data_IF_137577659617
#
_entry.id   IF_137577659617
#
_cell.length_a   1.000
_cell.length_b   1.000
_cell.length_c   1.000
_cell.angle_alpha   90.00
_cell.angle_beta   90.00
_cell.angle_gamma   90.00
#
_symmetry.space_group_name_H-M   'P 1'
#
loop_
_entity.id
_entity.type
_entity.pdbx_description
1 polymer ?
#
# COMPACT_ATOMS: atom_id res chain seq x y z
N UNK A 1 12.48 -16.11 6.33
CA UNK A 1 11.34 -15.39 5.26
C UNK A 1 11.77 -14.67 4.51
N UNK A 2 10.86 -15.15 3.37
CA UNK A 2 11.42 -14.60 2.25
C UNK A 2 9.99 -14.07 1.78
N UNK A 3 10.04 -12.96 0.33
CA UNK A 3 8.78 -12.11 -0.15
C UNK A 3 8.07 -13.19 -1.20
N UNK A 4 8.48 -14.47 -1.79
CA UNK A 4 8.01 -14.87 -2.97
C UNK A 4 7.47 -16.50 -2.41
N UNK A 5 6.75 -16.96 -2.95
CA UNK A 5 6.62 -18.40 -2.82
C UNK A 5 7.46 -18.96 -4.30
N UNK A 6 8.31 -18.68 -4.87
CA UNK A 6 8.89 -18.62 -5.93
C UNK A 6 10.76 -19.19 -5.42
N UNK A 7 10.99 -18.33 -4.36
CA UNK A 7 11.76 -18.08 -3.28
C UNK A 7 12.22 -19.68 -2.49
N UNK A 8 10.96 -19.84 -1.67
CA UNK A 8 10.65 -21.26 -0.89
C UNK A 8 11.22 -22.24 -1.72
N UNK A 9 10.84 -22.18 -2.80
CA UNK A 9 10.75 -23.57 -3.98
C UNK A 9 12.14 -23.42 -4.09
N UNK A 10 12.96 -22.19 -4.64
CA UNK A 10 14.10 -22.24 -5.08
C UNK A 10 15.16 -22.58 -4.02
N UNK A 11 14.91 -22.26 -2.83
CA UNK A 11 15.87 -22.48 -1.65
C UNK A 11 15.58 -24.42 -1.27
N UNK A 12 14.44 -24.27 -1.50
CA UNK A 12 14.01 -25.91 -0.94
C UNK A 12 14.51 -27.30 -1.90
N UNK A 13 14.31 -26.34 -3.17
CA UNK A 13 15.73 -27.52 -4.30
C UNK A 13 16.94 -27.35 -3.94
N UNK A 14 17.70 -26.09 -3.57
CA UNK A 14 19.26 -26.02 -2.74
C UNK A 14 18.94 -26.54 -1.64
N UNK A 15 18.49 -27.53 -1.37
CA UNK A 15 18.21 -27.53 0.36
C UNK A 15 18.47 -27.16 1.17
N UNK A 16 17.99 -26.16 0.95
CA UNK A 16 17.61 -24.81 2.48
C UNK A 16 16.11 -25.09 2.69
N UNK A 17 15.78 -26.15 3.76
CA UNK A 17 14.40 -26.45 3.84
C UNK A 17 13.70 -25.34 5.14
N UNK A 18 13.97 -24.63 5.20
CA UNK A 18 13.73 -23.51 6.80
C UNK A 18 12.84 -22.58 5.64
N UNK A 19 12.55 -22.12 4.92
CA UNK A 19 12.07 -21.23 4.17
C UNK A 19 10.62 -21.02 4.03
N UNK A 20 9.98 -19.81 4.40
CA UNK A 20 9.22 -19.87 4.19
C UNK A 20 8.61 -18.42 3.66
N UNK A 21 7.74 -17.75 3.05
CA UNK A 21 6.75 -16.96 2.04
C UNK A 21 5.54 -16.02 2.83
N UNK A 22 5.66 -14.85 2.48
CA UNK A 22 4.35 -14.10 2.59
C UNK A 22 3.46 -14.33 1.44
N UNK A 23 2.26 -14.33 1.20
CA UNK A 23 1.81 -14.67 0.11
C UNK A 23 1.06 -13.28 -0.17
N UNK A 24 1.82 -12.52 -1.16
CA UNK A 24 1.85 -11.24 -1.87
C UNK A 24 1.47 -10.18 -0.76
N UNK A 25 2.06 -9.80 0.16
CA UNK A 25 1.41 -8.93 1.57
C UNK A 25 2.69 -8.81 2.38
N UNK A 26 3.00 -7.58 2.89
CA UNK A 26 3.72 -7.33 3.65
C UNK A 26 3.83 -8.15 5.23
N UNK A 27 5.04 -8.50 5.91
CA UNK A 27 4.89 -9.04 6.80
C UNK A 27 3.99 -8.42 8.50
N UNK A 28 3.02 -9.27 8.56
CA UNK A 28 1.97 -8.83 9.42
C UNK A 28 2.08 -9.61 11.02
N UNK A 29 1.75 -8.67 11.99
CA UNK A 29 1.91 -9.37 13.24
C UNK A 29 1.26 -10.35 13.74
N UNK A 30 0.50 -11.05 12.97
CA UNK A 30 -0.10 -12.93 13.22
C UNK A 30 0.88 -13.57 12.37
N UNK A 31 1.22 -13.11 11.17
CA UNK A 31 2.84 -13.88 10.63
C UNK A 31 4.04 -14.23 11.66
N UNK A 32 4.51 -13.21 12.48
CA UNK A 32 5.49 -13.41 13.56
C UNK A 32 4.78 -13.76 14.76
N UNK A 33 4.09 -13.92 15.83
CA UNK A 33 3.04 -14.70 16.31
C UNK A 33 3.03 -16.45 16.33
N UNK A 34 2.98 -16.82 14.84
CA UNK A 34 3.03 -18.12 14.30
C UNK A 34 4.33 -18.39 14.17
N UNK A 35 5.28 -17.80 13.71
CA UNK A 35 6.68 -17.97 14.08
C UNK A 35 7.14 -17.91 14.65
N UNK A 36 7.15 -17.21 16.13
CA UNK A 36 7.40 -17.31 17.04
C UNK A 36 7.12 -18.09 18.13
N UNK A 37 6.03 -18.69 17.90
CA UNK A 37 5.44 -19.96 18.58
C UNK A 37 6.11 -21.48 18.14
N UNK A 38 7.02 -21.72 17.04
CA UNK A 38 7.62 -22.45 16.21
C UNK A 38 9.49 -22.14 16.50
N UNK A 39 9.88 -20.98 16.71
CA UNK A 39 11.30 -20.78 16.78
C UNK A 39 11.21 -19.42 17.33
N UNK A 40 12.53 -19.27 18.08
CA UNK A 40 12.89 -18.92 18.90
C UNK A 40 13.61 -17.50 17.95
N UNK A 41 14.16 -17.36 16.51
CA UNK A 41 15.23 -16.65 15.74
C UNK A 41 14.18 -16.40 14.31
N UNK A 42 13.94 -15.86 14.52
CA UNK A 42 13.54 -15.23 12.58
C UNK A 42 14.55 -14.62 11.41
N UNK A 43 14.62 -14.56 10.37
CA UNK A 43 15.60 -14.01 9.52
C UNK A 43 14.75 -13.70 8.59
N UNK A 44 14.31 -12.16 7.72
CA UNK A 44 14.06 -11.56 7.10
C UNK A 44 15.09 -11.66 6.26
N UNK A 45 15.09 -11.98 4.62
CA UNK A 45 15.12 -11.91 3.65
C UNK A 45 14.32 -10.95 2.06
N UNK A 46 15.23 -10.48 2.06
CA UNK A 46 14.00 -9.10 1.28
C UNK A 46 15.42 -9.09 0.08
N UNK A 47 15.03 -8.53 -0.94
CA UNK A 47 15.24 -8.39 -2.35
C UNK A 47 16.44 -6.76 -2.65
N UNK A 48 17.07 -6.71 -2.89
CA UNK A 48 18.30 -5.79 -2.69
C UNK A 48 17.47 -4.37 -3.57
N UNK A 49 16.09 -4.00 -3.95
CA UNK A 49 15.77 -3.31 -4.42
C UNK A 49 14.86 -1.95 -3.68
N UNK A 50 14.60 -0.78 -4.42
CA UNK A 50 13.61 -0.08 -3.21
C UNK A 50 12.55 -0.33 -2.43
N UNK A 51 11.67 -1.60 -3.37
CA UNK A 51 10.63 -1.97 -2.17
C UNK A 51 11.01 -3.24 -1.30
N UNK A 52 11.77 -3.95 -1.72
CA UNK A 52 12.41 -4.96 -0.63
C UNK A 52 13.29 -3.89 0.69
N UNK A 53 13.99 -3.00 0.31
CA UNK A 53 14.23 -2.00 1.52
C UNK A 53 12.89 -1.53 2.49
N UNK A 54 12.31 -1.23 1.64
CA UNK A 54 11.08 -0.32 2.33
C UNK A 54 10.08 -1.65 2.90
N UNK A 55 9.86 -3.08 2.29
CA UNK A 55 9.16 -3.96 3.36
C UNK A 55 10.43 -4.28 4.59
N UNK A 56 11.56 -4.40 4.01
CA UNK A 56 12.16 -4.76 5.53
C UNK A 56 12.15 -3.60 6.64
N UNK A 57 12.19 -2.21 6.49
CA UNK A 57 11.57 -1.23 7.54
C UNK A 57 10.28 -1.65 7.81
N UNK A 58 8.92 -1.78 7.32
CA UNK A 58 7.59 -2.25 7.69
C UNK A 58 8.46 -3.73 8.57
N UNK A 59 8.65 -4.44 8.19
CA UNK A 59 9.01 -5.77 8.85
C UNK A 59 9.78 -5.33 10.35
N UNK A 60 10.54 -4.49 10.25
CA UNK A 60 10.87 -4.07 11.94
C UNK A 60 10.38 -3.86 12.39
N UNK A 61 9.55 -2.70 12.02
CA UNK A 61 8.34 -2.33 13.03
C UNK A 61 7.59 -3.14 13.35
N UNK A 62 7.05 -3.83 12.52
CA UNK A 62 6.47 -4.97 13.00
C UNK A 62 7.01 -6.26 14.06
N UNK A 63 7.85 -6.27 14.34
CA UNK A 63 8.86 -6.96 14.74
C UNK A 63 9.06 -6.35 16.69
N UNK A 64 9.23 -5.39 16.63
CA UNK A 64 8.70 -4.23 18.09
C UNK A 64 8.51 -4.78 18.60
N UNK A 65 7.04 -5.17 18.81
CA UNK A 65 6.24 -5.97 19.90
C UNK A 65 6.43 -7.75 20.33
N UNK A 66 7.28 -8.35 19.45
CA UNK A 66 7.41 -9.62 19.59
C UNK A 66 9.15 -9.79 19.84
N UNK A 67 9.73 -8.23 20.67
CA UNK A 67 11.10 -8.33 20.74
C UNK A 67 10.78 -8.48 22.13
N UNK A 68 10.87 -10.15 23.03
CA UNK A 68 10.83 -10.16 24.22
C UNK A 68 12.19 -11.01 24.22
N UNK A 69 12.44 -10.95 25.56
CA UNK A 69 13.73 -11.78 26.02
C UNK A 69 13.52 -13.24 25.53
N UNK A 70 14.66 -13.71 25.02
CA UNK A 70 15.12 -15.02 24.02
C UNK A 70 14.47 -15.22 22.80
N UNK A 71 13.87 -13.85 22.56
CA UNK A 71 13.76 -14.01 21.01
C UNK A 71 14.51 -13.29 19.91
N UNK A 72 14.98 -13.60 18.54
CA UNK A 72 15.52 -12.78 18.31
C UNK A 72 14.97 -12.36 16.49
N UNK A 73 15.68 -11.41 16.11
CA UNK A 73 15.10 -11.27 14.57
C UNK A 73 16.58 -10.52 14.11
N UNK A 74 16.98 -10.81 12.36
CA UNK A 74 17.57 -10.00 11.75
C UNK A 74 17.27 -10.25 10.17
N UNK A 75 18.11 -9.33 9.54
CA UNK A 75 17.83 -8.67 7.99
C UNK A 75 19.04 -8.97 7.22
N UNK A 76 17.97 -9.50 6.37
CA UNK A 76 19.53 -9.34 5.39
C UNK A 76 18.91 -8.73 4.03
N UNK A 77 19.54 -8.61 3.51
CA UNK A 77 19.31 -7.34 2.23
C UNK A 77 20.46 -7.47 1.18
N UNK A 78 19.44 -8.34 0.35
CA UNK A 78 20.22 -9.13 -0.53
C UNK A 78 20.91 -7.87 -1.53
N UNK A 79 22.07 -7.96 -2.34
CA UNK A 79 22.62 -6.77 -3.35
C UNK A 79 21.42 -6.91 -4.76
N UNK A 80 21.63 -5.43 -5.18
CA UNK A 80 20.80 -4.90 -5.83
C UNK A 80 20.51 -5.67 -7.12
N UNK A 81 19.12 -5.93 -7.44
CA UNK A 81 18.71 -6.91 -8.49
C UNK A 81 19.02 -8.13 -8.46
N UNK A 82 19.02 -8.54 -6.79
CA UNK A 82 19.30 -10.23 -6.81
C UNK A 82 17.83 -9.97 -5.65
N UNK A 83 17.36 -11.53 -6.00
CA UNK A 83 16.42 -11.76 -5.54
C UNK A 83 16.86 -13.13 -4.37
N UNK A 84 15.99 -13.98 -3.30
CA UNK A 84 16.66 -15.39 -3.19
C UNK A 84 17.02 -16.26 -3.47
N UNK A 85 16.29 -16.47 -5.33
CA UNK A 85 15.73 -17.22 -6.30
C UNK A 85 17.25 -16.80 -7.22
N UNK A 86 17.41 -16.03 -7.45
CA UNK A 86 18.79 -15.84 -8.55
C UNK A 86 19.70 -16.00 -8.07
N UNK A 87 20.18 -15.48 -6.18
CA UNK A 87 20.69 -15.55 -5.36
C UNK A 87 21.63 -17.23 -5.84
N UNK A 88 20.38 -17.63 -4.96
CA UNK A 88 20.91 -19.36 -4.84
C UNK A 88 21.04 -20.35 -6.06
N UNK A 89 20.52 -19.68 -6.77
CA UNK A 89 20.71 -20.61 -8.44
C UNK A 89 22.54 -20.04 -8.95
N UNK A 90 22.89 -18.89 -8.85
CA UNK A 90 23.92 -17.98 -9.42
C UNK A 90 25.51 -18.34 -8.56
N UNK A 91 25.04 -18.18 -7.48
CA UNK A 91 26.49 -18.24 -6.06
C UNK A 91 26.41 -19.77 -5.07
N UNK A 92 25.04 -20.89 -5.56
CA UNK A 92 24.84 -21.92 -5.17
C UNK A 92 24.35 -21.90 -3.29
N UNK A 93 24.20 -22.32 -3.01
CA UNK A 93 23.55 -22.50 -1.29
C UNK A 93 24.41 -22.63 0.00
N UNK A 94 25.83 -22.56 -1.05
CA UNK A 94 27.17 -22.41 0.69
C UNK A 94 26.80 -20.79 0.77
N UNK A 95 27.39 -20.39 -0.75
CA UNK A 95 27.50 -18.77 0.03
C UNK A 95 25.43 -18.02 0.37
N UNK A 96 24.96 -18.32 -0.10
CA UNK A 96 23.11 -18.10 0.56
C UNK A 96 23.26 -18.24 2.01
N UNK A 97 24.02 -19.50 2.61
CA UNK A 97 24.20 -19.97 4.07
C UNK A 97 25.01 -19.00 4.43
N UNK A 98 26.25 -19.08 4.23
CA UNK A 98 27.20 -17.84 4.64
C UNK A 98 26.61 -16.41 4.57
N UNK A 99 25.95 -15.82 3.92
CA UNK A 99 25.11 -14.28 3.64
C UNK A 99 23.60 -14.49 4.99
N UNK A 100 23.03 -15.22 5.41
CA UNK A 100 21.95 -15.81 6.46
C UNK A 100 22.63 -15.86 7.78
N UNK A 101 23.91 -16.45 8.14
CA UNK A 101 24.78 -16.12 9.20
C UNK A 101 25.33 -15.12 9.20
N UNK A 102 25.53 -14.29 8.50
CA UNK A 102 26.15 -12.87 8.56
C UNK A 102 24.79 -11.94 8.83
N UNK A 103 23.51 -12.05 8.58
CA UNK A 103 22.37 -11.42 8.75
C UNK A 103 22.44 -10.22 9.77
N UNK A 104 22.20 -9.41 9.47
CA UNK A 104 22.45 -7.99 10.66
C UNK A 104 21.55 -7.85 11.68
N UNK A 105 21.47 -8.28 12.55
CA UNK A 105 20.72 -7.97 14.07
C UNK A 105 19.41 -6.85 14.38
N UNK A 106 18.56 -7.06 14.60
CA UNK A 106 17.17 -5.97 14.59
C UNK A 106 18.04 -4.92 15.52
N UNK A 107 18.73 -5.11 16.61
CA UNK A 107 19.28 -4.06 17.25
C UNK A 107 20.21 -3.11 15.64
N UNK A 108 20.68 -3.53 15.16
CA UNK A 108 21.79 -2.69 14.71
C UNK A 108 21.04 -2.07 13.31
N UNK A 109 20.30 -3.06 13.07
CA UNK A 109 19.37 -2.44 11.31
C UNK A 109 18.62 -1.47 12.43
N UNK A 110 18.18 -1.42 13.38
CA UNK A 110 16.81 -0.64 13.56
C UNK A 110 18.19 0.82 13.94
N UNK A 111 19.08 0.57 14.21
CA UNK A 111 19.94 2.22 14.47
C UNK A 111 20.52 2.34 13.23
N UNK A 112 20.97 1.40 13.06
CA UNK A 112 21.00 1.84 11.34
C UNK A 112 20.09 2.97 10.58
N UNK A 113 18.91 2.42 10.63
CA UNK A 113 17.38 2.54 9.90
C UNK A 113 17.85 4.64 10.55
N UNK A 114 17.35 4.74 11.66
CA UNK A 114 17.36 5.91 12.21
C UNK A 114 18.19 6.91 12.45
N UNK A 115 19.68 6.02 11.97
CA UNK A 115 20.89 7.08 12.23
C UNK A 115 21.28 7.49 10.69
N UNK A 116 20.53 6.92 9.86
CA UNK A 116 20.72 6.77 8.24
C UNK A 116 21.58 7.91 7.79
N UNK A 117 20.34 9.50 8.56
CA UNK A 117 20.84 10.49 7.71
C UNK A 117 21.15 11.71 8.84
N UNK A 118 21.73 11.04 10.01
CA UNK A 118 21.91 11.83 10.97
C UNK A 118 23.41 11.93 11.64
N UNK A 119 24.10 13.52 11.46
CA UNK A 119 25.46 13.44 12.00
C UNK A 119 25.45 13.07 13.41
N UNK A 120 26.01 12.39 14.06
CA UNK A 120 26.31 11.71 15.53
C UNK A 120 27.14 13.10 16.38
N UNK A 121 27.49 13.97 15.63
CA UNK A 121 28.31 14.86 16.36
C UNK A 121 26.91 16.41 16.39
N UNK A 122 26.26 16.34 15.68
CA UNK A 122 25.17 17.48 15.50
C UNK A 122 24.13 17.55 16.56
N UNK A 123 24.23 18.45 17.49
CA UNK A 123 23.03 18.03 18.31
C UNK A 123 21.90 18.34 18.37
N UNK A 124 21.06 18.76 17.08
CA UNK A 124 20.03 18.68 16.80
C UNK A 124 19.40 17.43 16.35
N UNK A 125 20.95 16.73 15.38
CA UNK A 125 20.83 15.68 15.12
C UNK A 125 20.39 14.02 16.10
N UNK A 126 21.17 14.10 17.35
CA UNK A 126 21.06 13.31 18.31
C UNK A 126 19.97 13.86 18.92
N UNK A 127 19.07 14.96 19.54
CA UNK A 127 17.62 15.52 19.99
C UNK A 127 16.59 14.45 18.93
N UNK A 128 17.11 14.71 17.66
CA UNK A 128 16.02 14.34 16.60
C UNK A 128 16.35 12.29 16.85
N UNK A 129 17.19 11.74 16.37
CA UNK A 129 17.54 10.62 16.78
C UNK A 129 16.85 9.80 18.19
N UNK A 130 16.91 10.44 19.40
CA UNK A 130 16.59 10.22 20.78
C UNK A 130 14.57 10.44 20.43
N UNK A 131 14.22 11.00 20.03
CA UNK A 131 13.39 11.45 19.66
C UNK A 131 12.05 10.72 18.58
N UNK A 132 12.78 10.14 17.83
CA UNK A 132 12.64 9.15 16.92
C UNK A 132 12.48 7.74 17.31
N UNK A 133 13.76 7.22 17.88
CA UNK A 133 13.45 6.19 17.90
C UNK A 133 12.55 6.00 19.40
N UNK A 134 13.08 6.18 20.60
CA UNK A 134 12.17 6.57 21.54
C UNK A 134 10.68 6.12 21.37
N UNK A 135 9.69 6.45 20.94
CA UNK A 135 8.32 5.96 20.86
C UNK A 135 8.88 4.53 20.70
N UNK A 136 9.23 3.80 19.45
CA UNK A 136 9.78 2.41 19.23
C UNK A 136 10.24 1.62 19.99
N UNK A 137 11.21 2.08 20.99
CA UNK A 137 11.73 1.27 22.09
C UNK A 137 10.83 1.16 22.97
N UNK A 138 9.78 2.53 23.32
CA UNK A 138 9.03 2.08 24.47
C UNK A 138 7.72 1.42 23.93
N UNK A 139 7.53 0.71 22.65
CA UNK A 139 6.68 -0.40 22.34
C UNK A 139 7.32 -1.37 22.49
N UNK A 140 8.40 -1.86 22.29
CA UNK A 140 9.17 -3.34 22.87
C UNK A 140 8.48 -3.31 24.31
N UNK A 141 8.42 -4.88 24.28
CA UNK A 141 8.02 -5.00 25.72
C UNK A 141 9.20 -5.07 26.76
N UNK A 142 8.52 -5.02 28.28
CA UNK A 142 9.97 -4.83 29.00
C UNK A 142 10.35 -5.91 29.04
N UNK A 143 11.91 -5.58 29.09
CA UNK A 143 12.82 -6.94 29.38
C UNK A 143 14.17 -6.24 29.46
N UNK A 144 15.23 -7.09 29.29
CA UNK A 144 16.14 -6.76 29.29
C UNK A 144 16.79 -6.73 27.56
N UNK A 145 16.36 -6.92 26.90
CA UNK A 145 16.25 -6.33 25.32
C UNK A 145 16.18 -4.63 25.28
N UNK A 146 14.90 -4.73 25.75
CA UNK A 146 14.62 -2.93 26.00
C UNK A 146 15.27 -1.98 26.59
N UNK A 147 15.69 -2.75 28.32
CA UNK A 147 16.77 -1.98 28.49
C UNK A 147 18.17 -1.88 28.01
N UNK A 148 18.78 -2.86 27.14
CA UNK A 148 20.17 -2.47 26.71
C UNK A 148 19.57 -1.63 24.77
N UNK A 149 18.63 -1.83 24.67
CA UNK A 149 18.23 -0.73 23.42
C UNK A 149 17.88 0.54 24.14
N UNK A 150 17.81 0.95 25.24
CA UNK A 150 17.76 2.24 25.97
C UNK A 150 19.17 2.68 26.16
N UNK A 151 20.17 1.97 26.76
CA UNK A 151 21.51 1.86 26.95
C UNK A 151 22.53 2.61 25.54
N UNK A 152 21.89 1.35 24.67
CA UNK A 152 22.93 2.23 23.78
C UNK A 152 22.03 3.33 22.65
N UNK A 153 21.00 3.47 23.12
CA UNK A 153 20.32 4.79 22.52
C UNK A 153 21.05 6.08 23.60
N UNK A 154 21.25 6.01 24.86
CA UNK A 154 22.06 6.76 25.63
C UNK A 154 23.41 6.94 25.06
N UNK A 155 24.02 6.13 25.10
CA UNK A 155 25.89 5.92 24.04
C UNK A 155 25.53 6.59 22.79
N UNK A 156 24.76 6.41 22.06
CA UNK A 156 24.88 7.13 20.61
C UNK A 156 24.36 8.71 20.84
N UNK A 157 23.44 9.16 21.67
CA UNK A 157 22.63 10.68 21.73
C UNK A 157 23.70 11.42 23.23
N UNK A 158 24.09 10.61 23.80
CA UNK A 158 24.68 11.27 25.52
C UNK A 158 23.81 12.14 25.94
N UNK A 159 22.67 11.52 26.25
CA UNK A 159 21.57 11.82 27.07
C UNK A 159 21.46 10.73 28.32
N UNK A 160 21.01 11.68 29.49
CA UNK A 160 21.08 10.30 30.56
C UNK A 160 19.79 9.87 30.38
N UNK A 161 19.44 8.45 30.60
CA UNK A 161 18.18 7.40 30.96
C UNK A 161 16.90 8.38 31.94
N UNK A 162 16.94 9.18 32.58
CA UNK A 162 16.08 10.45 33.02
C UNK A 162 15.61 11.79 32.58
N UNK A 163 16.38 11.72 31.03
CA UNK A 163 15.95 12.76 30.08
C UNK A 163 15.18 12.36 28.87
N UNK A 164 15.66 11.06 28.71
CA UNK A 164 14.95 10.05 27.75
C UNK A 164 13.76 9.90 28.45
N UNK A 165 13.78 9.49 29.91
CA UNK A 165 12.27 9.26 30.29
C UNK A 165 11.39 10.24 30.39
N UNK A 166 11.85 11.04 30.35
CA UNK A 166 11.05 12.88 30.49
C UNK A 166 10.27 12.72 29.22
N UNK A 167 11.28 12.56 27.82
CA UNK A 167 10.94 12.83 26.25
C UNK A 167 9.81 12.04 26.33
N UNK A 168 9.42 10.81 26.91
CA UNK A 168 8.31 9.95 27.03
C UNK A 168 6.88 10.59 27.37
N UNK A 169 7.15 10.80 28.87
CA UNK A 169 6.34 11.60 29.53
C UNK A 169 5.60 13.03 28.70
N UNK A 170 6.00 13.82 28.04
CA UNK A 170 5.82 14.96 27.09
C UNK A 170 4.81 14.55 25.90
N UNK A 171 5.32 13.33 25.22
CA UNK A 171 4.43 12.75 24.13
C UNK A 171 3.05 12.21 24.59
N UNK A 172 3.37 12.27 26.11
CA UNK A 172 1.70 11.52 26.24
C UNK A 172 0.64 12.59 27.11
N UNK A 173 0.98 14.08 26.91
CA UNK A 173 0.17 15.57 26.89
C UNK A 173 0.86 17.04 26.65
N UNK A 174 0.53 17.88 26.15
CA UNK A 174 0.02 18.83 27.07
C UNK A 174 -1.26 19.75 26.16
N UNK A 175 -1.95 19.82 27.40
CA UNK A 175 -3.35 20.51 27.03
C UNK A 175 -2.69 21.31 28.43
N UNK A 176 -2.57 22.72 28.10
CA UNK A 176 -2.06 24.16 28.72
C UNK A 176 -2.99 25.12 28.95
N UNK A 177 -4.19 24.24 30.50
CA UNK A 177 -5.34 25.29 30.50
C UNK A 177 -4.64 26.72 31.07
N UNK A 178 -4.64 27.72 30.76
CA UNK A 178 -4.69 29.31 30.54
C UNK A 178 -5.50 29.79 31.61
N UNK A 179 -5.18 29.77 32.84
CA UNK A 179 -5.65 30.71 33.91
C UNK A 179 -4.96 31.35 34.35
N UNK A 180 -5.15 32.69 33.97
CA UNK A 180 -4.52 33.81 34.64
C UNK A 180 -5.61 35.12 34.54
N UNK A 181 -5.86 35.88 35.56
CA UNK A 181 -6.22 37.10 35.57
C UNK A 181 -6.18 38.46 35.04
N UNK A 182 -7.14 38.96 35.23
CA UNK A 182 -6.84 40.55 35.64
C UNK A 182 -5.70 41.55 35.02
N UNK A 183 -6.28 42.88 34.24
CA UNK A 183 -6.52 43.98 35.10
C UNK A 183 -6.79 44.41 33.52
N UNK A 184 -7.78 45.86 33.35
CA UNK A 184 -8.02 46.97 32.69
C UNK A 184 -7.16 48.59 33.38
N UNK A 185 -6.99 48.88 32.84
CA UNK A 185 -7.97 50.51 33.05
C UNK A 185 -7.96 51.33 31.69
N UNK A 186 -9.27 51.97 32.03
CA UNK A 186 -10.04 52.69 31.17
C UNK A 186 -9.88 54.13 31.41
N UNK A 187 -10.24 55.43 30.85
CA UNK A 187 -9.87 56.16 29.79
C UNK A 187 -10.11 57.39 30.19
N UNK A 188 -9.34 58.71 28.58
CA UNK A 188 -10.22 59.70 28.41
C UNK A 188 -9.91 60.59 27.01
N UNK A 189 -10.35 60.68 26.07
CA UNK A 189 -10.54 62.17 25.49
C UNK A 189 -9.54 62.96 24.96
N UNK A 190 -9.63 63.00 23.70
CA UNK A 190 -10.55 63.90 22.84
C UNK A 190 -9.62 64.98 21.45
N UNK A 191 -9.78 64.89 20.55
CA UNK A 191 -10.68 65.96 19.71
C UNK A 191 -10.54 65.63 18.29
N UNK A 192 -12.04 65.73 17.59
CA UNK A 192 -12.14 66.52 16.12
C UNK A 192 -11.20 66.35 14.78
N UNK A 193 -12.10 65.89 13.68
CA UNK A 193 -13.31 66.33 13.16
C UNK A 193 -13.60 65.84 11.58
N UNK A 194 -14.74 65.30 11.05
CA UNK A 194 -15.16 65.58 9.64
C UNK A 194 -14.72 64.71 8.63
N UNK A 195 -15.60 63.82 7.59
CA UNK A 195 -17.13 63.83 7.50
C UNK A 195 -17.21 62.84 6.60
N UNK A 196 -18.58 62.26 6.51
CA UNK A 196 -19.64 61.69 5.32
C UNK A 196 -19.52 60.09 4.98
N UNK A 197 -20.61 59.92 4.81
CA UNK A 197 -21.33 58.70 4.27
C UNK A 197 -22.21 57.39 4.52
N UNK A 198 -23.01 56.99 5.05
CA UNK A 198 -24.12 56.46 4.74
C UNK A 198 -24.01 54.73 4.93
N UNK A 199 -24.67 54.44 6.64
CA UNK A 199 -26.12 53.80 6.79
C UNK A 199 -25.38 51.92 6.64
N UNK A 200 -25.76 51.34 7.70
CA UNK A 200 -25.69 50.40 8.61
C UNK A 200 -27.60 49.66 8.30
N UNK A 201 -27.88 48.63 8.66
CA UNK A 201 -27.18 47.20 10.11
C UNK A 201 -27.27 46.42 10.39
N UNK A 202 -26.63 45.75 10.84
CA UNK A 202 -27.36 44.15 11.79
C UNK A 202 -26.77 42.69 11.11
N UNK A 203 -25.96 42.63 12.40
CA UNK A 203 -26.08 41.24 12.98
C UNK A 203 -25.23 40.23 12.58
N UNK A 204 -24.45 39.56 13.35
CA UNK A 204 -24.65 38.08 13.77
C UNK A 204 -23.64 37.10 13.22
N UNK A 205 -22.64 36.53 14.22
CA UNK A 205 -22.81 35.33 14.43
C UNK A 205 -21.15 34.69 13.84
N UNK A 206 -20.32 34.34 14.65
CA UNK A 206 -19.24 33.32 14.65
C UNK A 206 -19.60 32.04 15.18
N UNK A 207 -19.88 30.61 13.82
CA UNK A 207 -19.51 29.31 13.54
C UNK A 207 -18.55 29.05 13.82
N UNK A 208 -17.98 28.60 14.98
CA UNK A 208 -16.80 27.11 15.16
C UNK A 208 -17.91 25.95 14.90
N UNK A 209 -17.57 25.15 13.81
CA UNK A 209 -17.99 23.60 14.54
C UNK A 209 -16.69 22.49 13.55
N UNK A 210 -16.48 22.42 14.86
CA UNK A 210 -15.45 20.52 15.19
C UNK A 210 -15.77 19.67 14.06
N UNK A 211 -15.39 18.97 13.66
CA UNK A 211 -14.92 17.67 13.11
C UNK A 211 -14.02 16.69 13.43
N UNK A 212 -14.15 15.58 13.51
CA UNK A 212 -13.05 14.63 14.20
C UNK A 212 -13.11 13.53 13.11
N UNK A 213 -12.69 12.58 12.93
CA UNK A 213 -11.35 12.32 11.86
C UNK A 213 -11.58 10.89 11.02
N UNK A 214 -10.52 10.61 10.43
CA UNK A 214 -10.56 9.62 9.56
C UNK A 214 -10.64 9.35 7.92
N UNK A 215 -9.33 9.10 7.46
CA UNK A 215 -8.77 8.81 5.95
C UNK A 215 -9.20 9.57 4.54
N UNK A 216 -7.61 9.39 4.48
CA UNK A 216 -7.50 8.59 3.24
C UNK A 216 -7.58 9.57 1.75
N UNK A 217 -7.00 9.69 1.05
CA UNK A 217 -6.36 9.53 -0.61
C UNK A 217 -5.49 10.39 -1.58
N UNK A 218 -4.14 9.96 -1.35
CA UNK A 218 -3.61 10.14 -2.66
C UNK A 218 -4.33 11.29 -3.97
N UNK A 219 -2.89 11.90 -4.04
CA UNK A 219 -2.72 11.92 -5.67
C UNK A 219 -1.48 12.71 -5.72
N UNK A 220 -0.55 12.35 -6.83
CA UNK A 220 0.90 12.50 -7.26
C UNK A 220 0.54 13.89 -8.23
N UNK A 221 1.82 14.19 -8.11
CA UNK A 221 2.25 15.16 -9.34
C UNK A 221 4.12 14.95 -8.82
N UNK A 222 4.91 15.09 -9.90
CA UNK A 222 5.75 14.69 -10.56
C UNK A 222 6.70 15.75 -10.89
N UNK A 223 7.94 15.96 -11.10
CA UNK A 223 8.61 17.55 -11.11
C UNK A 223 8.94 18.03 -9.83
N UNK A 224 10.62 18.08 -9.65
CA UNK A 224 11.15 18.93 -10.07
C UNK A 224 12.49 18.64 -10.01
N UNK A 225 13.90 18.81 -11.13
CA UNK A 225 14.71 18.33 -11.43
C UNK A 225 16.49 18.67 -10.09
N UNK A 226 17.22 18.31 -9.64
CA UNK A 226 18.34 18.04 -9.01
C UNK A 226 19.25 19.05 -9.74
N UNK A 227 20.10 19.88 -9.93
CA UNK A 227 21.09 19.77 -9.54
C UNK A 227 22.33 21.41 -9.36
N UNK A 228 23.04 21.79 -8.92
CA UNK A 228 24.23 21.86 -9.34
C UNK A 228 25.44 21.09 -8.54
N UNK A 229 26.30 20.82 -9.42
CA UNK A 229 27.72 20.80 -9.12
C UNK A 229 28.47 21.52 -10.10
N UNK A 230 29.63 22.22 -10.10
CA UNK A 230 30.67 22.73 -10.35
C UNK A 230 31.85 21.38 -11.06
N UNK A 231 31.41 21.35 -12.16
CA UNK A 231 33.57 21.37 -12.59
C UNK A 231 33.63 21.87 -14.06
N UNK A 232 34.54 22.09 -14.50
CA UNK A 232 35.01 23.32 -15.36
C UNK A 232 35.47 21.96 -16.62
N UNK A 233 34.98 22.11 -17.66
CA UNK A 233 36.69 21.81 -18.67
C UNK A 233 35.59 21.48 -20.04
N UNK A 234 35.77 22.18 -21.23
CA UNK A 234 35.59 22.07 -22.66
C UNK A 234 37.08 21.99 -23.21
N UNK A 235 36.84 21.35 -24.45
CA UNK A 235 36.72 21.55 -25.53
C UNK A 235 36.52 20.50 -27.12
N UNK A 236 35.86 21.04 -27.64
CA UNK A 236 35.61 20.93 -29.00
C UNK A 236 35.50 19.60 -29.59
N UNK A 237 34.68 19.17 -30.41
CA UNK A 237 34.54 19.54 -32.11
C UNK A 237 33.37 19.32 -32.39
N UNK A 238 32.57 19.91 -33.93
CA UNK A 238 31.57 19.26 -34.57
C UNK A 238 31.35 18.37 -35.29
N UNK A 239 29.94 18.35 -35.38
CA UNK A 239 29.53 17.81 -36.64
C UNK A 239 27.45 17.56 -36.09
N UNK A 240 26.87 18.15 -37.40
CA UNK A 240 25.30 17.90 -37.16
C UNK A 240 24.19 16.24 -37.48
N UNK A 241 23.28 16.36 -37.04
CA UNK A 241 22.39 15.54 -36.73
C UNK A 241 21.66 15.17 -37.62
N UNK A 242 21.20 13.31 -37.86
CA UNK A 242 20.34 12.94 -38.59
C UNK A 242 19.57 12.32 -37.91
N UNK A 243 17.81 12.33 -37.99
CA UNK A 243 16.85 11.71 -37.49
C UNK A 243 17.04 9.59 -37.77
N UNK A 244 16.79 9.17 -36.97
CA UNK A 244 15.63 8.46 -36.97
C UNK A 244 14.74 7.43 -36.10
N UNK A 245 13.67 6.85 -35.90
CA UNK A 245 12.64 6.78 -35.08
C UNK A 245 13.27 5.04 -34.47
N UNK A 246 12.23 5.35 -33.34
CA UNK A 246 12.45 4.42 -32.14
C UNK A 246 11.78 3.29 -32.81
N UNK A 247 12.35 2.06 -31.27
CA UNK A 247 11.55 0.94 -31.34
C UNK A 247 12.01 0.49 -29.86
N UNK A 248 11.39 1.04 -28.76
CA UNK A 248 11.47 0.31 -27.43
C UNK A 248 10.45 -0.80 -26.85
N UNK A 249 10.56 -1.95 -26.83
CA UNK A 249 9.95 -3.22 -26.89
C UNK A 249 10.60 -3.13 -25.75
N UNK A 250 9.80 -2.95 -23.87
CA UNK A 250 10.39 -3.83 -22.94
C UNK A 250 9.28 -3.35 -22.31
N UNK A 251 8.06 -4.15 -22.38
CA UNK A 251 7.06 -4.39 -20.74
C UNK A 251 6.80 -5.80 -20.41
N UNK A 252 7.65 -5.28 -18.97
CA UNK A 252 7.50 -6.34 -17.63
C UNK A 252 6.06 -6.65 -17.48
N UNK A 253 5.75 -7.73 -16.80
CA UNK A 253 4.26 -8.31 -16.08
C UNK A 253 3.42 -7.63 -15.50
N UNK A 254 2.75 -6.57 -16.22
CA UNK A 254 1.98 -5.38 -14.75
C UNK A 254 0.75 -6.38 -13.99
N UNK A 255 0.81 -5.84 -12.95
CA UNK A 255 -0.28 -6.72 -11.87
C UNK A 255 -1.70 -6.20 -12.54
N UNK A 256 -2.62 -7.50 -12.54
CA UNK A 256 -3.47 -7.57 -13.24
C UNK A 256 -4.72 -7.48 -12.63
N UNK A 257 -5.23 -6.12 -12.78
CA UNK A 257 -6.55 -5.80 -12.10
C UNK A 257 -7.79 -6.69 -12.24
N UNK A 258 -8.31 -7.39 -11.28
CA UNK A 258 -9.53 -9.04 -11.44
C UNK A 258 -10.31 -8.10 -12.90
N UNK A 259 -10.89 -7.25 -13.40
CA UNK A 259 -11.47 -6.79 -14.44
C UNK A 259 -10.64 -7.36 -15.71
N UNK A 260 -9.02 -6.79 -15.63
CA UNK A 260 -8.63 -6.93 -17.37
C UNK A 260 -8.12 -8.79 -17.25
N UNK A 261 -8.04 -9.06 -15.44
CA UNK A 261 -8.12 -10.82 -15.83
C UNK A 261 -9.63 -11.30 -16.10
N UNK A 262 -10.16 -11.06 -15.98
CA UNK A 262 -11.85 -11.91 -16.41
C UNK A 262 -12.01 -11.35 -18.26
N UNK A 263 -11.77 -9.86 -18.77
CA UNK A 263 -11.58 -9.89 -20.02
C UNK A 263 -10.25 -10.62 -20.83
N UNK A 264 -9.25 -10.90 -20.45
CA UNK A 264 -8.09 -11.63 -21.03
C UNK A 264 -8.90 -12.74 -21.32
N UNK A 265 -9.40 -13.83 -20.26
CA UNK A 265 -10.06 -14.83 -20.12
C UNK A 265 -11.37 -14.97 -21.42
N UNK A 266 -12.30 -13.99 -21.09
CA UNK A 266 -13.35 -14.10 -22.24
C UNK A 266 -12.68 -13.57 -23.52
N UNK A 267 -11.75 -12.99 -23.82
CA UNK A 267 -11.31 -12.77 -25.18
C UNK A 267 -10.70 -13.83 -25.84
N UNK A 268 -9.97 -15.42 -25.20
CA UNK A 268 -9.66 -15.88 -24.98
C UNK A 268 -10.05 -17.03 -25.58
N UNK A 269 -11.45 -17.63 -24.49
CA UNK A 269 -12.36 -18.10 -24.22
C UNK A 269 -13.96 -17.66 -23.90
N UNK A 270 -14.37 -17.53 -25.44
CA UNK A 270 -15.38 -16.86 -25.16
C UNK A 270 -16.64 -17.68 -24.73
N UNK A 271 -16.47 -19.22 -24.83
CA UNK A 271 -17.49 -20.51 -24.45
C UNK A 271 -17.84 -19.74 -22.89
N UNK A 272 -16.75 -18.95 -22.27
CA UNK A 272 -16.90 -18.66 -20.83
C UNK A 272 -17.84 -17.98 -20.07
N UNK A 273 -18.19 -16.77 -21.25
CA UNK A 273 -19.40 -16.37 -21.10
C UNK A 273 -21.14 -16.70 -21.10
N UNK A 274 -21.00 -18.02 -21.76
CA UNK A 274 -22.24 -18.75 -21.28
C UNK A 274 -22.90 -18.74 -20.08
N UNK A 275 -21.90 -18.77 -18.81
CA UNK A 275 -21.97 -18.75 -17.29
C UNK A 275 -22.71 -17.58 -17.17
N UNK A 276 -22.56 -16.26 -17.98
CA UNK A 276 -23.35 -15.36 -17.20
C UNK A 276 -24.07 -15.17 -18.53
N UNK A 277 -24.90 -15.30 -18.50
CA UNK A 277 -26.70 -15.08 -19.27
C UNK A 277 -27.21 -13.87 -19.28
N UNK A 278 -27.20 -13.84 -17.46
CA UNK A 278 -27.62 -12.24 -17.07
C UNK A 278 -26.48 -11.85 -16.12
N UNK A 279 -26.11 -10.52 -16.78
CA UNK A 279 -24.72 -9.71 -16.60
C UNK A 279 -24.99 -8.83 -14.92
N UNK A 280 -24.25 -9.61 -13.97
CA UNK A 280 -24.68 -8.47 -12.92
C UNK A 280 -24.31 -7.50 -12.48
N UNK A 281 -25.93 -6.74 -12.01
CA UNK A 281 -25.60 -5.32 -12.15
C UNK A 281 -24.55 -4.98 -11.01
N UNK A 282 -23.92 -5.53 -10.22
CA UNK A 282 -23.07 -4.76 -9.46
C UNK A 282 -21.76 -4.67 -10.09
N UNK A 283 -21.51 -5.22 -11.77
CA UNK A 283 -20.55 -4.84 -12.58
C UNK A 283 -20.83 -3.46 -13.10
N UNK A 284 -22.24 -2.92 -13.15
CA UNK A 284 -22.38 -1.57 -13.88
C UNK A 284 -21.94 -0.47 -13.33
N UNK A 285 -22.27 -0.93 -11.85
CA UNK A 285 -21.94 0.63 -10.38
C UNK A 285 -21.09 0.54 -9.66
N UNK A 286 -19.51 -0.29 -10.41
CA UNK A 286 -18.36 0.02 -10.02
C UNK A 286 -17.95 1.12 -10.77
N UNK A 287 -17.23 1.68 -9.78
CA UNK A 287 -16.41 3.04 -10.75
C UNK A 287 -14.88 2.20 -11.36
N UNK A 288 -14.39 1.64 -11.52
CA UNK A 288 -13.51 1.26 -12.21
C UNK A 288 -13.72 0.97 -13.69
N UNK A 289 -13.17 1.54 -14.81
CA UNK A 289 -13.15 1.94 -15.98
C UNK A 289 -12.71 0.53 -16.85
N UNK A 290 -12.35 -0.44 -16.06
CA UNK A 290 -12.11 -1.69 -16.44
C UNK A 290 -12.96 -2.41 -16.33
N UNK A 291 -14.09 -2.32 -15.75
CA UNK A 291 -15.54 -3.10 -15.11
C UNK A 291 -16.37 -2.59 -16.30
N UNK A 292 -16.27 -1.43 -16.42
CA UNK A 292 -17.22 -0.96 -17.89
C UNK A 292 -17.24 -1.56 -18.90
N UNK A 293 -15.56 -1.78 -18.79
CA UNK A 293 -15.12 -2.88 -20.80
C UNK A 293 -15.54 -3.66 -20.07
N UNK A 294 -15.73 -4.71 -19.31
CA UNK A 294 -15.83 -5.95 -18.59
C UNK A 294 -17.32 -5.95 -19.62
N UNK A 295 -18.25 -5.28 -18.76
CA UNK A 295 -19.51 -5.76 -19.15
C UNK A 295 -19.84 -5.57 -20.85
N UNK A 296 -19.06 -4.17 -21.63
CA UNK A 296 -19.42 -4.44 -23.05
C UNK A 296 -18.68 -5.20 -23.40
N UNK A 297 -17.62 -5.68 -23.22
CA UNK A 297 -17.37 -6.99 -23.74
C UNK A 297 -18.64 -8.11 -24.01
N UNK A 298 -19.43 -8.13 -22.16
CA UNK A 298 -20.13 -9.27 -22.17
C UNK A 298 -21.22 -8.91 -22.92
N UNK A 299 -21.65 -8.05 -23.17
CA UNK A 299 -22.72 -7.42 -24.28
C UNK A 299 -22.39 -7.64 -25.48
N UNK A 300 -21.36 -7.53 -26.24
CA UNK A 300 -20.74 -7.69 -27.47
C UNK A 300 -20.90 -9.75 -27.68
N UNK A 301 -20.11 -10.20 -26.74
CA UNK A 301 -20.18 -11.36 -27.02
C UNK A 301 -22.04 -12.36 -26.55
N UNK A 302 -22.58 -11.59 -26.40
CA UNK A 302 -24.35 -11.94 -26.08
C UNK A 302 -24.60 -11.37 -27.42
N UNK A 303 -24.28 -10.20 -28.05
CA UNK A 303 -24.96 -9.93 -29.29
C UNK A 303 -24.75 -10.72 -30.78
N UNK A 304 -23.10 -11.21 -30.29
CA UNK A 304 -22.45 -12.23 -31.35
C UNK A 304 -23.24 -13.37 -31.00
N UNK A 305 -23.15 -13.86 -30.42
CA UNK A 305 -24.06 -15.01 -29.66
C UNK A 305 -25.74 -15.30 -30.20
N UNK A 306 -26.20 -14.18 -29.86
CA UNK A 306 -27.40 -14.18 -30.38
C UNK A 306 -27.52 -13.76 -32.30
N UNK A 307 -26.57 -13.84 -32.73
CA UNK A 307 -26.63 -13.79 -34.51
C UNK A 307 -26.32 -15.19 -34.89
N UNK A 308 -25.22 -15.47 -34.15
CA UNK A 308 -24.66 -16.79 -34.83
C UNK A 308 -25.53 -18.28 -34.51
N UNK A 309 -25.90 -17.93 -33.52
CA UNK A 309 -26.58 -19.11 -32.83
C UNK A 309 -25.85 -20.20 -32.58
N UNK A 310 -24.61 -19.67 -31.51
CA UNK A 310 -23.63 -20.74 -31.31
C UNK A 310 -22.51 -19.73 -30.73
N UNK A 311 -21.62 -20.32 -29.93
CA UNK A 311 -20.82 -19.07 -29.57
C UNK A 311 -19.52 -18.70 -30.54
N UNK A 312 -19.46 -17.92 -30.13
CA UNK A 312 -18.53 -16.76 -30.86
C UNK A 312 -16.95 -17.45 -30.53
N UNK A 313 -16.18 -17.28 -32.20
CA UNK A 313 -14.56 -18.00 -31.78
C UNK A 313 -14.11 -16.76 -31.22
N UNK A 314 -12.67 -16.85 -30.97
CA UNK A 314 -11.66 -15.79 -29.87
C UNK A 314 -11.72 -14.77 -31.08
N UNK A 315 -11.42 -15.08 -32.66
CA UNK A 315 -11.03 -14.33 -33.26
C UNK A 315 -12.02 -13.24 -34.02
N UNK A 316 -13.34 -13.80 -34.46
CA UNK A 316 -14.50 -13.68 -34.20
C UNK A 316 -14.81 -12.32 -33.10
N UNK A 317 -14.91 -13.35 -31.79
CA UNK A 317 -15.40 -11.72 -31.10
C UNK A 317 -14.15 -10.73 -30.82
N UNK A 318 -12.72 -11.15 -31.45
CA UNK A 318 -12.01 -9.93 -31.43
C UNK A 318 -11.69 -8.95 -32.67
N UNK A 319 -12.59 -9.14 -33.94
CA UNK A 319 -12.88 -8.66 -34.90
C UNK A 319 -14.22 -7.35 -34.38
N UNK A 320 -15.02 -8.23 -33.59
CA UNK A 320 -16.11 -7.56 -33.34
C UNK A 320 -15.83 -5.99 -32.24
N UNK A 321 -14.73 -6.19 -31.95
CA UNK A 321 -14.12 -5.48 -30.21
C UNK A 321 -13.06 -4.91 -30.91
N UNK A 322 -12.54 -4.95 -32.61
CA UNK A 322 -11.57 -3.90 -33.52
C UNK A 322 -12.12 -2.19 -33.35
N UNK A 323 -13.38 -2.00 -33.06
CA UNK A 323 -14.11 -1.02 -33.38
C UNK A 323 -14.22 -0.10 -32.31
N UNK A 324 -13.89 -0.99 -30.69
CA UNK A 324 -13.89 -0.09 -29.52
C UNK A 324 -12.70 0.42 -29.49
N UNK A 325 -12.72 1.74 -28.36
CA UNK A 325 -11.82 2.84 -28.36
C UNK A 325 -10.62 2.06 -27.35
N UNK A 326 -11.67 1.20 -26.33
CA UNK A 326 -10.28 0.66 -25.73
C UNK A 326 -9.64 -1.27 -26.26
N UNK A 327 -9.68 -1.15 -27.54
CA UNK A 327 -9.40 -1.92 -28.33
C UNK A 327 -7.99 -2.42 -28.01
N UNK A 328 -7.19 -1.61 -28.28
CA UNK A 328 -5.34 -0.97 -28.41
C UNK A 328 -4.89 -2.20 -26.79
N UNK A 329 -6.22 -1.97 -25.17
CA UNK A 329 -5.44 -2.41 -24.42
C UNK A 329 -6.05 -3.88 -24.01
N UNK A 330 -7.38 -4.12 -24.91
CA UNK A 330 -7.93 -5.49 -24.88
C UNK A 330 -7.05 -6.41 -25.99
N UNK A 331 -6.53 -5.65 -26.65
CA UNK A 331 -5.52 -6.85 -27.63
C UNK A 331 -4.33 -6.99 -27.07
N UNK A 332 -3.84 -6.03 -26.57
CA UNK A 332 -2.52 -6.53 -25.34
C UNK A 332 -2.78 -7.27 -24.23
N UNK A 333 -4.13 -7.10 -23.51
CA UNK A 333 -4.55 -8.90 -22.69
C UNK A 333 -4.37 -10.03 -23.55
N UNK A 334 -4.99 -9.82 -24.20
CA UNK A 334 -5.06 -11.07 -25.01
C UNK A 334 -4.00 -11.72 -26.04
N UNK A 335 -3.10 -10.93 -25.81
CA UNK A 335 -1.46 -11.23 -26.27
C UNK A 335 -0.31 -12.08 -24.54
N UNK A 336 -0.77 -11.84 -23.82
CA UNK A 336 -0.52 -12.08 -22.61
C UNK A 336 -0.75 -13.53 -22.97
N UNK A 337 0.52 -14.10 -22.56
CA UNK A 337 0.58 -15.51 -22.32
C UNK A 337 0.14 -15.87 -20.62
N UNK A 338 -0.13 -17.16 -20.70
CA UNK A 338 -0.84 -17.76 -19.30
C UNK A 338 0.14 -18.46 -18.73
N UNK A 339 0.83 -18.44 -17.89
CA UNK A 339 2.01 -19.10 -17.10
C UNK A 339 1.51 -20.53 -16.48
N UNK A 340 -0.19 -20.50 -16.37
CA UNK A 340 -0.62 -21.05 -15.51
C UNK A 340 -1.47 -22.54 -15.75
N UNK A 341 -0.65 -24.02 -15.75
CA UNK A 341 -0.74 -25.34 -15.81
C UNK A 341 -2.66 -25.27 -16.17
N UNK A 342 -3.60 -24.67 -15.48
CA UNK A 342 -4.59 -25.01 -14.91
C UNK A 342 -5.43 -24.55 -15.94
N UNK A 343 -6.01 -25.90 -16.38
CA UNK A 343 -6.86 -25.90 -17.36
C UNK A 343 -8.05 -25.58 -17.35
N UNK A 344 -8.27 -25.20 -15.66
CA UNK A 344 -9.89 -24.81 -15.31
C UNK A 344 -10.27 -23.32 -15.65
N UNK A 345 -9.94 -22.52 -16.52
CA UNK A 345 -10.66 -21.29 -16.97
C UNK A 345 -11.80 -20.79 -16.47
N UNK A 346 -12.73 -21.91 -16.36
CA UNK A 346 -13.97 -21.03 -15.30
C UNK A 346 -13.99 -20.81 -14.22
N UNK A 347 -12.98 -21.53 -13.74
CA UNK A 347 -12.38 -21.18 -11.88
C UNK A 347 -12.36 -19.85 -11.82
N UNK A 348 -11.12 -19.38 -12.78
CA UNK A 348 -9.99 -18.42 -12.62
C UNK A 348 -11.40 -17.43 -12.78
N UNK A 349 -12.18 -17.12 -14.07
CA UNK A 349 -13.36 -16.44 -14.17
C UNK A 349 -14.10 -15.84 -13.05
N UNK A 350 -14.67 -17.21 -12.77
CA UNK A 350 -15.62 -16.98 -11.28
C UNK A 350 -14.52 -15.97 -10.11
N UNK A 351 -13.68 -16.73 -9.98
CA UNK A 351 -12.48 -16.14 -9.00
C UNK A 351 -12.69 -14.34 -8.93
N UNK A 352 -11.97 -14.17 -10.73
CA UNK A 352 -12.32 -12.78 -11.35
C UNK A 352 -13.58 -11.77 -10.61
N UNK A 353 -14.65 -12.23 -11.09
CA UNK A 353 -16.15 -11.81 -10.63
C UNK A 353 -16.28 -11.68 -9.15
N UNK A 354 -15.62 -12.92 -8.42
CA UNK A 354 -15.93 -12.50 -7.05
C UNK A 354 -15.24 -11.28 -6.45
N UNK A 355 -13.81 -11.22 -6.96
CA UNK A 355 -12.84 -10.29 -6.18
C UNK A 355 -13.49 -8.70 -7.24
N UNK A 356 -14.35 -8.71 -8.48
CA UNK A 356 -15.14 -7.46 -8.21
C UNK A 356 -16.55 -7.71 -7.69
N UNK A 357 -17.08 -8.47 -7.39
CA UNK A 357 -17.83 -8.41 -6.38
C UNK A 357 -17.55 -8.11 -4.93
N UNK A 358 -16.49 -8.29 -4.77
CA UNK A 358 -16.54 -7.89 -3.25
C UNK A 358 -15.80 -6.34 -3.09
N UNK A 359 -15.25 -6.04 -4.32
CA UNK A 359 -14.93 -4.32 -4.20
C UNK A 359 -16.10 -3.68 -4.25
N UNK A 360 -17.34 -4.17 -4.97
CA UNK A 360 -18.59 -3.53 -5.43
C UNK A 360 -19.14 -3.47 -3.96
N UNK A 361 -18.76 -4.27 -3.00
CA UNK A 361 -19.74 -4.11 -1.98
C UNK A 361 -18.75 -3.35 -0.76
N UNK A 362 -17.68 -3.22 -1.09
CA UNK A 362 -16.41 -2.10 -0.04
C UNK A 362 -16.84 -0.67 -0.70
N UNK A 363 -17.38 -0.36 -2.11
CA UNK A 363 -17.31 0.72 -2.56
C UNK A 363 -18.68 1.37 -2.28
N UNK A 364 -19.75 0.01 -2.44
CA UNK A 364 -21.22 0.87 -1.78
C UNK A 364 -21.48 0.76 -0.64
N UNK A 365 -20.74 0.15 0.65
CA UNK A 365 -20.45 0.61 1.79
C UNK A 365 -19.83 1.64 2.11
N UNK A 366 -18.67 2.16 1.52
CA UNK A 366 -18.01 3.39 1.72
C UNK A 366 -19.18 4.69 1.29
N UNK A 367 -19.97 4.63 0.32
CA UNK A 367 -20.83 5.77 -0.59
C UNK A 367 -22.01 5.51 0.81
N UNK A 368 -22.50 4.61 1.27
CA UNK A 368 -23.64 4.73 2.34
C UNK A 368 -23.18 5.31 3.93
N UNK A 369 -22.10 5.02 3.82
CA UNK A 369 -21.30 5.61 5.19
C UNK A 369 -20.98 6.74 5.08
N UNK A 370 -20.83 7.42 4.12
CA UNK A 370 -20.56 8.87 3.34
C UNK A 370 -22.04 9.27 2.82
N UNK A 371 -22.69 8.80 2.95
CA UNK A 371 -24.07 9.00 2.76
C UNK A 371 -24.58 9.07 4.74
N UNK A 372 -24.17 8.44 5.77
CA UNK A 372 -24.67 8.63 6.74
C UNK A 372 -24.27 9.34 7.34
N UNK A 373 -22.55 9.94 7.40
CA UNK A 373 -22.22 11.18 7.74
C UNK A 373 -22.62 12.28 7.29
N UNK A 374 -23.00 12.67 6.06
CA UNK A 374 -23.34 14.31 5.56
C UNK A 374 -25.03 14.25 5.51
N UNK A 375 -25.93 13.47 5.97
CA UNK A 375 -27.51 13.40 6.01
C UNK A 375 -27.49 14.10 7.01
N UNK A 376 -28.52 15.35 6.65
CA UNK A 376 -29.31 16.20 8.08
C UNK A 376 -30.67 15.85 8.25
N UNK A 377 -31.25 14.83 7.61
CA UNK A 377 -32.89 14.42 7.17
C UNK A 377 -32.82 13.03 8.38
N UNK A 378 -33.42 12.83 8.92
CA UNK A 378 -33.71 11.13 9.77
C UNK A 378 -34.30 10.52 8.67
N UNK A 379 -34.58 10.96 7.58
CA UNK A 379 -35.73 9.76 6.54
C UNK A 379 -34.46 9.76 5.65
N UNK A 380 -33.54 10.25 5.25
CA UNK A 380 -31.85 10.06 4.74
C UNK A 380 -31.43 8.76 5.27
N UNK A 381 -31.28 9.06 6.48
CA UNK A 381 -30.17 8.48 7.72
C UNK A 381 -31.08 6.80 8.00
N UNK A 382 -32.50 6.90 7.81
CA UNK A 382 -33.39 5.86 8.11
C UNK A 382 -33.26 4.51 6.50
N UNK A 383 -33.21 5.07 5.58
CA UNK A 383 -33.03 4.71 3.97
C UNK A 383 -31.59 4.33 3.90
N UNK A 384 -30.87 5.18 4.40
CA UNK A 384 -29.62 4.67 4.18
C UNK A 384 -29.07 3.24 5.26
N UNK A 385 -29.66 3.83 6.76
CA UNK A 385 -29.56 2.49 7.51
C UNK A 385 -30.20 0.80 6.88
N UNK A 386 -31.03 1.44 6.21
CA UNK A 386 -31.80 0.32 5.34
C UNK A 386 -31.56 -0.79 4.27
N UNK A 387 -30.85 0.15 3.70
CA UNK A 387 -29.89 -0.04 2.44
C UNK A 387 -28.40 -0.83 2.78
N UNK A 388 -27.82 -0.38 3.95
CA UNK A 388 -26.69 -0.99 4.89
C UNK A 388 -26.84 -2.59 5.20
N UNK A 389 -28.32 -2.17 5.76
CA UNK A 389 -28.80 -3.53 6.27
C UNK A 389 -28.68 -4.93 5.14
N UNK A 390 -29.32 -4.53 4.28
CA UNK A 390 -29.49 -5.18 3.02
C UNK A 390 -28.11 -5.82 2.46
N UNK A 391 -27.13 -4.88 2.37
CA UNK A 391 -26.10 -5.16 1.94
C UNK A 391 -25.31 -5.63 2.51
N UNK A 392 -25.33 -5.62 3.57
CA UNK A 392 -24.53 -6.75 4.58
C UNK A 392 -25.13 -8.64 4.71
N UNK A 393 -26.40 -8.39 4.74
CA UNK A 393 -27.09 -9.34 4.12
C UNK A 393 -26.71 -10.29 3.19
N UNK A 394 -26.86 -9.63 2.05
CA UNK A 394 -26.29 -9.91 0.75
C UNK A 394 -24.64 -10.30 0.45
N UNK A 395 -23.91 -9.07 1.20
CA UNK A 395 -22.19 -10.16 1.38
C UNK A 395 -22.55 -11.63 2.13
N UNK A 396 -23.09 -11.26 3.71
CA UNK A 396 -23.16 -13.01 3.81
C UNK A 396 -23.73 -13.98 3.52
N UNK A 397 -24.87 -13.76 2.11
CA UNK A 397 -25.31 -14.46 2.07
C UNK A 397 -24.38 -14.94 0.61
N UNK A 398 -23.77 -14.14 -0.36
CA UNK A 398 -22.46 -14.44 -1.06
C UNK A 398 -21.25 -15.41 0.11
N UNK A 399 -20.55 -15.06 1.25
CA UNK A 399 -19.46 -15.81 2.02
C UNK A 399 -19.93 -17.23 2.10
N UNK A 400 -21.56 -17.40 2.43
CA UNK A 400 -21.66 -18.69 2.80
C UNK A 400 -22.02 -19.66 1.27
N UNK A 401 -22.21 -19.09 0.33
CA UNK A 401 -22.35 -19.47 -0.96
C UNK A 401 -20.76 -20.21 -1.44
N UNK A 402 -19.76 -19.54 -1.14
CA UNK A 402 -18.33 -19.28 -1.47
C UNK A 402 -17.95 -20.36 -0.61
N UNK A 403 -17.92 -20.49 0.98
CA UNK A 403 -17.92 -21.18 1.88
C UNK A 403 -18.47 -22.65 1.48
N UNK A 404 -19.98 -23.09 1.13
CA UNK A 404 -20.08 -24.73 0.36
C UNK A 404 -19.73 -24.93 -0.60
N UNK A 405 -19.15 -24.25 -1.54
CA UNK A 405 -18.59 -24.68 -2.46
C UNK A 405 -16.75 -25.36 -2.06
#
# INVERSE_FOLDING_TARGET
MVEGYMDVVALAQHQIHFAVATLGTATSQFHLERIFKMVSEVIFCFDGDAAGIKAAVRAMHTCVPFMTDGRQARFLLLPQGEDPDTMVRKHGSETLTELIANATPFSEFLFQHFSHDLDSHNLEHRAKLATDMMPVIQAMPKGLMRSMMLSKLEDHTGLNQDTLAQLTAVSDKPDIDNKESSAQPKPDQSTLANSKDAEEPVAAGNSETDLPPDYVLNDQTWATEYHPEHNQHSPTNSHQPSHDHGFDHRHGSRVQNPAQAAIRLILRHPGLAEAYTEIPEHLRYLRMHDASILVQLLEICQQVQSQLQRVPQAVELQSECADLEAWPMMRNLASLESLTVTTDHSSQLQEAIDKLHHHYFDQRFDDLSQTLRNATSDEHINTAKQQLKILLGEKETLQKQQKSR
#
